data_IF_842239084970
#
_entry.id   IF_842239084970
#
_cell.length_a   1.000
_cell.length_b   1.000
_cell.length_c   1.000
_cell.angle_alpha   90.00
_cell.angle_beta   90.00
_cell.angle_gamma   90.00
#
_symmetry.space_group_name_H-M   'P 1'
#
loop_
_entity.id
_entity.type
_entity.pdbx_description
1 polymer ?
#
# COMPACT_ATOMS: atom_id res chain seq x y z
N UNK A 1 5.91 -14.52 9.68
CA UNK A 1 6.25 -14.19 8.00
C UNK A 1 4.79 -14.89 7.53
N UNK A 2 4.34 -14.18 6.83
CA UNK A 2 3.11 -14.75 5.42
C UNK A 2 3.59 -15.66 4.55
N UNK A 3 3.18 -16.79 4.68
CA UNK A 3 3.08 -17.11 3.61
C UNK A 3 2.02 -17.17 2.30
N UNK A 4 1.72 -16.91 1.16
CA UNK A 4 1.11 -16.84 -0.04
C UNK A 4 1.06 -17.06 -1.25
N UNK A 5 0.18 -17.15 -1.98
CA UNK A 5 0.96 -17.45 -3.99
C UNK A 5 0.75 -15.86 -4.33
N UNK A 6 1.31 -14.90 -5.32
CA UNK A 6 0.65 -13.98 -5.90
C UNK A 6 -0.21 -14.00 -6.47
N UNK A 7 -0.81 -14.50 -6.59
CA UNK A 7 -2.43 -14.53 -6.85
C UNK A 7 -2.79 -14.49 -5.21
N UNK A 8 -3.17 -14.29 -4.59
CA UNK A 8 -3.30 -14.33 -3.18
C UNK A 8 -2.91 -12.69 -2.81
N UNK A 9 -1.86 -12.43 -2.75
CA UNK A 9 -1.67 -10.92 -2.58
C UNK A 9 -2.21 -10.27 -3.83
N UNK A 10 -2.05 -10.27 -5.10
CA UNK A 10 -2.86 -9.88 -5.99
C UNK A 10 -4.48 -9.35 -5.69
N UNK A 11 -4.96 -10.52 -4.91
CA UNK A 11 -6.61 -10.23 -4.49
C UNK A 11 -6.69 -8.92 -3.46
N UNK A 12 -5.45 -9.51 -2.71
CA UNK A 12 -5.61 -8.68 -1.40
C UNK A 12 -5.65 -7.48 -1.49
N UNK A 13 -4.55 -6.60 -2.65
CA UNK A 13 -4.24 -5.31 -2.73
C UNK A 13 -5.50 -5.19 -3.94
N UNK A 14 -6.22 -6.28 -4.51
CA UNK A 14 -7.40 -6.13 -5.32
C UNK A 14 -8.64 -5.32 -4.44
N UNK A 15 -9.19 -5.83 -3.06
CA UNK A 15 -9.67 -5.77 -2.18
C UNK A 15 -10.24 -3.99 -2.12
N UNK A 16 -8.34 -3.33 -1.98
CA UNK A 16 -8.27 -2.19 -1.56
C UNK A 16 -8.41 -1.04 -3.17
N UNK A 17 -7.88 -1.71 -4.05
CA UNK A 17 -8.19 -0.84 -5.31
C UNK A 17 -9.76 -1.15 -5.91
N UNK A 18 -10.17 -2.15 -5.60
CA UNK A 18 -11.97 -2.15 -5.35
C UNK A 18 -12.96 -2.02 -4.24
N UNK A 19 -12.30 -0.88 -3.74
CA UNK A 19 -13.22 0.13 -2.56
C UNK A 19 -13.87 -0.77 -1.71
N UNK A 20 -12.92 -1.79 -1.11
CA UNK A 20 -13.43 -2.79 -0.08
C UNK A 20 -13.85 -3.72 -0.42
N UNK A 21 -13.77 -4.06 -1.83
CA UNK A 21 -14.72 -5.37 -2.13
C UNK A 21 -13.62 -5.87 -3.97
N UNK A 22 -13.90 -7.14 -3.50
CA UNK A 22 -13.44 -8.05 -4.80
C UNK A 22 -14.21 -9.71 -5.01
N UNK A 23 -14.66 -9.23 -6.72
CA UNK A 23 -15.80 -10.56 -7.00
C UNK A 23 -17.04 -10.37 -6.29
N UNK A 24 -17.60 -9.36 -5.96
CA UNK A 24 -18.80 -9.21 -5.60
C UNK A 24 -18.91 -9.33 -3.85
N UNK A 25 -18.14 -9.32 -3.42
CA UNK A 25 -17.66 -9.76 -1.83
C UNK A 25 -17.05 -8.62 -1.66
N UNK A 26 -18.01 -8.06 -0.13
CA UNK A 26 -17.51 -6.28 0.74
C UNK A 26 -16.50 -7.52 2.18
N UNK A 27 -15.31 -6.80 1.32
CA UNK A 27 -14.36 -6.92 2.91
C UNK A 27 -14.18 -5.60 3.98
N UNK A 28 -14.11 -4.71 2.91
CA UNK A 28 -14.39 -3.24 3.93
C UNK A 28 -15.03 -2.39 3.88
N UNK A 29 -15.62 -1.61 4.12
CA UNK A 29 -16.36 -0.15 3.64
C UNK A 29 -15.30 0.33 2.59
N UNK A 30 -16.26 1.20 1.68
CA UNK A 30 -15.55 1.89 0.54
C UNK A 30 -14.48 3.40 1.26
N UNK A 31 -15.42 3.41 2.35
CA UNK A 31 -14.60 4.86 3.35
C UNK A 31 -13.52 4.22 4.25
N UNK A 32 -13.76 2.66 4.79
CA UNK A 32 -12.88 1.96 5.29
C UNK A 32 -11.22 1.84 4.29
N UNK A 33 -11.83 1.31 3.62
CA UNK A 33 -10.60 1.12 1.92
C UNK A 33 -10.09 2.59 1.98
N UNK A 34 -10.67 3.90 1.88
CA UNK A 34 -10.29 5.18 1.26
C UNK A 34 -9.09 5.15 2.67
N UNK A 35 -9.73 5.36 3.78
CA UNK A 35 -8.54 5.67 4.85
C UNK A 35 -7.99 5.12 5.02
N UNK A 36 -7.74 3.69 4.73
CA UNK A 36 -6.36 3.02 4.84
C UNK A 36 -5.08 4.00 3.50
N UNK A 37 -5.42 4.16 2.73
CA UNK A 37 -4.58 4.81 1.53
C UNK A 37 -4.20 5.88 1.93
N UNK A 38 -4.83 6.81 3.19
CA UNK A 38 -4.56 8.04 3.34
C UNK A 38 -3.04 8.46 4.39
N UNK A 39 -2.35 9.12 3.67
CA UNK A 39 -1.06 9.07 3.93
C UNK A 39 -0.98 10.01 5.23
N UNK A 40 -0.33 9.50 6.42
CA UNK A 40 0.25 10.08 7.31
C UNK A 40 1.42 11.15 7.94
N UNK A 41 2.10 11.28 6.36
CA UNK A 41 2.93 12.42 6.33
C UNK A 41 4.24 11.67 5.93
N UNK A 42 4.79 12.61 4.96
CA UNK A 42 6.09 11.99 4.48
C UNK A 42 7.20 12.45 5.29
N UNK A 43 8.12 11.43 5.69
CA UNK A 43 9.23 11.87 6.78
C UNK A 43 10.29 11.17 5.90
N UNK A 44 12.07 11.36 6.74
CA UNK A 44 13.06 10.35 6.52
C UNK A 44 12.52 9.22 7.81
N UNK A 45 12.54 8.03 7.00
CA UNK A 45 12.23 6.74 7.69
C UNK A 45 13.48 6.56 8.53
N UNK A 46 13.43 6.33 10.10
CA UNK A 46 14.25 6.34 10.52
C UNK A 46 15.51 5.39 10.45
N UNK A 47 14.42 4.40 10.31
CA UNK A 47 15.43 2.42 9.85
C UNK A 47 15.51 2.08 8.68
N UNK A 48 15.22 2.25 7.83
CA UNK A 48 14.77 2.35 6.36
C UNK A 48 15.25 3.20 5.48
N UNK A 49 15.17 4.34 6.04
CA UNK A 49 15.66 5.74 5.09
C UNK A 49 17.32 5.97 4.17
N UNK A 50 17.76 5.39 4.98
CA UNK A 50 19.18 4.97 4.17
C UNK A 50 19.59 4.31 3.04
N UNK A 51 17.98 3.42 2.97
CA UNK A 51 17.73 2.42 1.70
C UNK A 51 17.48 3.53 0.54
N UNK A 52 16.96 4.34 0.95
CA UNK A 52 15.74 4.90 -0.02
C UNK A 52 16.44 6.69 0.01
N UNK A 53 16.80 6.79 -1.43
CA UNK A 53 16.67 8.43 -1.27
C UNK A 53 16.09 9.47 -1.66
N UNK A 54 15.06 9.13 -0.56
CA UNK A 54 13.59 10.29 -0.70
C UNK A 54 13.41 9.67 0.96
N UNK A 55 12.18 10.46 0.86
CA UNK A 55 11.34 10.69 2.04
C UNK A 55 10.58 9.88 2.25
N UNK A 56 9.47 8.85 2.68
CA UNK A 56 8.55 7.94 2.58
C UNK A 56 7.82 8.36 3.07
N UNK A 57 6.67 7.78 2.66
CA UNK A 57 5.07 7.96 3.19
C UNK A 57 4.37 6.53 3.35
N UNK A 58 3.93 7.02 4.39
CA UNK A 58 3.09 5.51 4.79
C UNK A 58 1.89 5.96 5.32
N UNK A 59 0.24 5.50 4.67
CA UNK A 59 -0.60 5.24 5.32
C UNK A 59 -1.01 4.26 6.41
N UNK A 60 -2.13 3.77 7.07
CA UNK A 60 -2.10 2.68 7.93
C UNK A 60 -1.74 1.51 7.61
N UNK A 61 -0.44 1.34 7.71
CA UNK A 61 -0.01 -0.25 7.33
C UNK A 61 0.43 -0.05 5.95
N UNK A 62 0.53 0.66 5.03
CA UNK A 62 1.12 0.35 3.62
C UNK A 62 2.06 1.35 3.28
N UNK A 63 2.72 1.59 2.32
CA UNK A 63 3.45 2.23 1.74
C UNK A 63 2.84 3.13 0.54
N UNK A 64 3.26 4.25 0.62
CA UNK A 64 2.41 5.02 -0.15
C UNK A 64 3.86 4.91 -1.83
N UNK A 65 2.96 4.66 -3.30
CA UNK A 65 4.07 5.04 -4.36
C UNK A 65 4.84 6.92 -4.43
N UNK A 66 3.84 7.79 -3.91
CA UNK A 66 4.57 8.91 -3.99
C UNK A 66 4.56 9.33 -5.38
N UNK A 67 5.48 10.53 -5.56
CA UNK A 67 5.93 11.32 -6.56
C UNK A 67 7.03 10.34 -6.89
N UNK A 68 7.87 9.72 -5.97
CA UNK A 68 9.03 8.85 -6.33
C UNK A 68 8.54 7.01 -7.57
N UNK A 69 7.01 7.53 -7.53
CA UNK A 69 6.43 6.03 -8.61
C UNK A 69 6.92 4.46 -8.25
N UNK A 70 7.31 4.59 -6.69
CA UNK A 70 7.67 3.11 -6.43
C UNK A 70 7.14 2.06 -6.44
N UNK A 71 5.16 2.00 -6.85
CA UNK A 71 4.08 1.12 -6.75
C UNK A 71 3.38 1.36 -8.55
N UNK A 72 4.19 2.00 -9.52
CA UNK A 72 3.98 2.33 -10.83
C UNK A 72 3.27 3.90 -10.80
N UNK A 73 2.39 4.08 -11.84
CA UNK A 73 2.17 5.67 -12.34
C UNK A 73 1.57 6.57 -11.90
N UNK A 74 0.62 5.61 -10.74
CA UNK A 74 -0.79 6.67 -10.04
C UNK A 74 0.39 6.63 -8.73
N UNK A 75 0.69 8.46 -8.29
CA UNK A 75 1.22 8.48 -6.50
C UNK A 75 0.23 7.76 -6.05
N UNK A 76 -0.54 7.91 -6.00
CA UNK A 76 -2.00 7.13 -5.06
C UNK A 76 -1.52 5.72 -4.88
N UNK A 77 -1.04 5.03 -5.82
CA UNK A 77 -0.80 3.73 -5.85
C UNK A 77 -0.25 3.10 -4.28
N UNK A 78 -0.57 2.12 -3.35
CA UNK A 78 -0.22 1.60 -2.24
C UNK A 78 0.31 0.67 -2.37
N UNK A 79 1.51 -0.23 -1.48
CA UNK A 79 1.21 -1.72 -1.62
C UNK A 79 2.43 -1.61 -0.07
N UNK A 80 3.15 -2.40 -0.23
CA UNK A 80 4.15 -3.17 0.94
C UNK A 80 5.38 -4.41 0.51
N UNK A 81 6.79 -3.82 0.62
CA UNK A 81 7.52 -4.62 -0.27
C UNK A 81 7.58 -6.29 1.06
N UNK A 82 8.05 -6.96 0.92
CA UNK A 82 8.65 -8.10 1.47
C UNK A 82 10.26 -8.14 1.46
N UNK A 83 10.97 -8.43 2.74
CA UNK A 83 12.25 -8.86 2.24
C UNK A 83 13.14 -9.91 1.69
N UNK A 84 14.22 -9.38 0.67
CA UNK A 84 14.16 -10.88 -0.17
C UNK A 84 13.35 -10.64 -1.82
#
# INVERSE_FOLDING_TARGET
>A
NGHGTARAVAALYGILAGRGSLDGRRVLSGKAAARAGEGQGACRDLVLGDGFPHETEIALGFWLSGENRSYGPDPRALGHDGAG
#
